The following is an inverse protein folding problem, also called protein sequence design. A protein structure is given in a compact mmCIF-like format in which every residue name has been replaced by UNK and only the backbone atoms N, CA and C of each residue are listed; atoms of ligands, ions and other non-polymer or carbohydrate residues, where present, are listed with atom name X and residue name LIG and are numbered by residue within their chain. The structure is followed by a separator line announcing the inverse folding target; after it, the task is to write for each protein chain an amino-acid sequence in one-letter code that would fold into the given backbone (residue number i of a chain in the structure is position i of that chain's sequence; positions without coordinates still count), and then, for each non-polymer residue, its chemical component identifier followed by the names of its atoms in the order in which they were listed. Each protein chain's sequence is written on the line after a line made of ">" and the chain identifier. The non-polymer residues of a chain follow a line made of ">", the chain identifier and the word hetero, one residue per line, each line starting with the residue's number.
data_IF_168596709487
#
_entry.id   IF_168596709487
#
_cell.length_a   1.000
_cell.length_b   1.000
_cell.length_c   1.000
_cell.angle_alpha   90.00
_cell.angle_beta   90.00
_cell.angle_gamma   90.00
#
_symmetry.space_group_name_H-M   'P 1'
#
loop_
_entity.id
_entity.type
_entity.pdbx_description
1 polymer ?
#
# COMPACT_ATOMS: atom_id res chain seq x y z
N UNK A 1 0.56 50.52 -28.35
CA UNK A 1 1.39 49.71 -28.36
C UNK A 1 1.58 49.34 -26.91
N UNK A 2 2.28 50.36 -26.30
CA UNK A 2 2.51 50.28 -24.48
C UNK A 2 1.17 49.75 -23.70
N UNK A 3 0.00 50.40 -24.04
CA UNK A 3 -1.05 49.73 -23.19
C UNK A 3 -1.58 48.32 -23.16
N UNK A 4 -1.21 47.82 -24.26
CA UNK A 4 -1.73 46.51 -24.59
C UNK A 4 -0.43 45.58 -24.07
N UNK A 5 0.28 45.68 -23.55
CA UNK A 5 1.55 45.22 -23.10
C UNK A 5 1.27 45.07 -21.50
N UNK A 6 0.50 46.41 -20.89
CA UNK A 6 0.53 46.31 -19.60
C UNK A 6 -0.88 45.37 -19.36
N UNK A 7 -1.89 45.51 -20.22
CA UNK A 7 -2.94 44.77 -20.18
C UNK A 7 -2.64 43.03 -19.98
N UNK A 8 -1.67 42.94 -21.06
CA UNK A 8 -0.99 41.37 -21.02
C UNK A 8 -0.95 41.06 -19.59
N UNK A 9 0.28 41.91 -19.44
CA UNK A 9 0.47 41.78 -18.18
C UNK A 9 -0.41 41.53 -16.92
N UNK A 10 -1.10 42.26 -16.39
CA UNK A 10 -2.20 42.09 -15.93
C UNK A 10 -3.21 41.08 -15.75
N UNK A 11 -3.51 40.40 -16.96
CA UNK A 11 -4.54 39.32 -17.04
C UNK A 11 -3.26 37.88 -17.03
N UNK A 12 -1.81 38.19 -17.13
CA UNK A 12 -0.99 37.52 -16.71
C UNK A 12 -0.80 37.18 -15.23
N UNK A 13 -0.69 38.14 -14.65
CA UNK A 13 -0.05 38.40 -13.50
C UNK A 13 -1.69 37.56 -12.41
N UNK A 14 -3.32 38.18 -12.91
CA UNK A 14 -4.55 37.78 -12.08
C UNK A 14 -4.33 35.61 -12.75
N UNK A 15 -4.28 35.51 -13.78
CA UNK A 15 -3.76 34.11 -13.83
C UNK A 15 -2.94 33.70 -12.88
N UNK A 16 -2.01 33.99 -12.64
CA UNK A 16 -0.61 33.40 -11.80
C UNK A 16 -1.19 33.22 -10.94
N UNK A 17 -2.10 34.33 -9.80
CA UNK A 17 -2.59 34.65 -8.64
C UNK A 17 -4.13 33.55 -8.90
N UNK A 18 -4.73 33.34 -9.21
CA UNK A 18 -5.56 32.51 -9.20
C UNK A 18 -4.76 31.02 -9.07
N UNK A 19 -3.99 30.55 -10.17
CA UNK A 19 -3.31 29.65 -10.17
C UNK A 19 -2.77 29.33 -8.67
N UNK A 20 -1.93 30.21 -8.06
CA UNK A 20 -1.32 30.50 -6.65
C UNK A 20 -2.71 29.89 -5.67
N UNK A 21 -3.28 31.06 -5.42
CA UNK A 21 -4.24 30.46 -4.98
C UNK A 21 -4.95 28.59 -4.84
N UNK A 22 -5.20 28.43 -5.73
CA UNK A 22 -5.63 26.75 -6.46
C UNK A 22 -4.81 25.64 -5.58
N UNK A 23 -3.68 26.14 -6.07
CA UNK A 23 -2.43 25.10 -5.63
C UNK A 23 -1.98 25.46 -3.86
N UNK A 24 -2.44 26.53 -3.00
CA UNK A 24 -2.67 26.13 -2.22
C UNK A 24 -3.74 25.63 -1.13
N UNK A 25 -4.90 25.76 -1.91
CA UNK A 25 -5.56 25.21 -1.58
C UNK A 25 -5.65 23.44 -1.77
N UNK A 26 -4.83 23.23 -2.74
CA UNK A 26 -4.70 22.20 -3.26
C UNK A 26 -3.67 21.36 -2.38
N UNK A 27 -2.79 21.89 -1.66
CA UNK A 27 -1.78 21.86 -1.04
C UNK A 27 -2.44 21.10 0.42
N UNK A 28 -2.03 19.94 0.56
CA UNK A 28 -2.89 18.90 1.62
C UNK A 28 -2.30 20.21 3.14
N UNK A 29 -3.61 19.70 4.09
CA UNK A 29 -3.32 20.49 5.09
C UNK A 29 -2.44 19.49 6.07
N UNK A 30 -1.31 19.09 5.36
CA UNK A 30 -0.38 17.96 5.81
C UNK A 30 0.93 18.72 6.55
N UNK A 31 0.41 18.52 7.72
CA UNK A 31 1.92 19.21 8.76
C UNK A 31 3.22 18.89 8.26
N UNK A 32 3.70 19.49 7.91
CA UNK A 32 5.27 19.22 7.69
C UNK A 32 5.80 17.69 8.51
N UNK A 33 5.89 17.18 7.82
CA UNK A 33 6.67 15.46 8.44
C UNK A 33 7.71 16.03 9.42
N UNK A 34 7.40 15.72 10.45
CA UNK A 34 8.50 16.30 11.86
C UNK A 34 9.58 14.53 12.08
N UNK A 35 10.33 14.54 12.77
CA UNK A 35 11.38 13.41 13.00
C UNK A 35 10.74 12.83 14.47
N UNK A 36 9.89 13.36 15.36
CA UNK A 36 9.33 12.45 16.51
C UNK A 36 7.73 12.28 16.28
N UNK A 37 8.11 11.16 16.75
CA UNK A 37 6.93 10.18 16.65
C UNK A 37 5.40 10.91 16.96
N UNK A 38 4.78 10.55 15.99
CA UNK A 38 3.04 11.15 15.72
C UNK A 38 2.61 10.83 16.87
N UNK A 39 1.57 11.25 17.95
CA UNK A 39 0.89 11.42 19.19
C UNK A 39 0.14 11.86 18.69
N UNK A 40 -1.43 10.89 17.99
CA UNK A 40 -2.56 11.35 18.17
C UNK A 40 -3.46 11.66 19.21
N UNK A 41 -3.91 13.37 18.92
CA UNK A 41 -4.35 13.83 20.05
C UNK A 41 -5.99 13.98 19.63
N UNK A 42 -5.89 13.65 18.92
CA UNK A 42 -7.53 13.31 18.17
C UNK A 42 -7.63 12.68 16.99
N UNK A 43 -9.09 12.12 17.16
CA UNK A 43 -9.46 10.86 15.93
C UNK A 43 -9.23 11.35 14.78
N UNK A 44 -8.90 12.45 14.01
CA UNK A 44 -8.71 13.07 12.69
C UNK A 44 -7.38 12.74 12.92
N UNK A 45 -6.65 12.44 13.47
CA UNK A 45 -5.00 12.29 13.62
C UNK A 45 -4.81 10.88 13.59
N UNK A 46 -5.50 10.09 13.01
CA UNK A 46 -5.36 8.89 13.54
C UNK A 46 -5.62 8.37 11.82
N UNK A 47 -4.62 7.48 11.38
CA UNK A 47 -4.31 7.00 10.06
C UNK A 47 -5.33 6.06 9.98
N UNK A 48 -6.34 6.71 9.05
CA UNK A 48 -7.17 5.14 8.50
C UNK A 48 -6.92 3.77 8.05
N UNK A 49 -7.67 2.86 8.36
CA UNK A 49 -7.16 1.44 7.39
C UNK A 49 -7.89 0.97 6.51
N UNK A 50 -7.41 1.27 4.83
CA UNK A 50 -8.45 0.84 3.98
C UNK A 50 -8.77 -0.82 3.61
N UNK A 51 -9.53 -0.98 3.89
CA UNK A 51 -10.03 -2.69 3.59
C UNK A 51 -10.06 -2.85 2.39
N UNK A 52 -9.48 -4.12 1.85
CA UNK A 52 -9.83 -4.94 0.85
C UNK A 52 -10.08 -6.41 0.47
N UNK A 53 -10.39 -6.31 0.73
CA UNK A 53 -10.83 -8.27 -0.62
C UNK A 53 -10.74 -8.59 -1.43
N UNK A 54 -9.45 -9.69 -2.55
CA UNK A 54 -9.45 -9.73 -3.75
C UNK A 54 -8.86 -9.06 -3.93
N UNK A 55 -9.68 -8.09 -5.16
CA UNK A 55 -9.31 -6.90 -6.41
C UNK A 55 -9.86 -5.64 -5.78
N UNK A 56 -11.33 -5.99 -4.75
CA UNK A 56 -12.02 -4.68 -4.60
C UNK A 56 -11.44 -3.97 -3.44
N UNK A 57 -11.22 -2.27 -3.75
CA UNK A 57 -10.99 -1.54 -2.69
C UNK A 57 -12.25 -0.99 -1.64
N UNK A 58 -12.44 -1.07 -0.42
CA UNK A 58 -13.21 0.08 0.56
C UNK A 58 -12.40 0.73 1.30
N UNK A 59 -13.01 2.25 0.74
CA UNK A 59 -12.25 3.49 1.69
C UNK A 59 -12.75 3.74 2.88
N UNK A 60 -12.07 4.05 4.09
CA UNK A 60 -12.54 4.25 5.52
C UNK A 60 -12.67 5.44 5.31
N UNK A 61 -12.38 6.31 4.71
CA UNK A 61 -12.90 7.79 4.70
C UNK A 61 -13.49 8.66 4.12
N UNK A 62 -14.51 7.27 2.95
CA UNK A 62 -15.31 8.27 2.59
C UNK A 62 -16.36 7.07 2.77
N UNK A 63 -17.83 7.99 3.05
CA UNK A 63 -19.54 7.18 3.14
C UNK A 63 -19.28 6.86 1.73
N UNK A 64 -19.16 7.12 0.26
CA UNK A 64 -19.57 6.90 -0.35
C UNK A 64 -18.36 6.60 -1.18
N UNK A 65 -17.40 5.85 -1.06
CA UNK A 65 -16.22 5.33 -1.90
C UNK A 65 -16.66 4.74 -2.75
N UNK A 66 -16.69 4.95 -3.63
CA UNK A 66 -16.99 3.89 -5.29
C UNK A 66 -16.54 2.70 -4.90
N UNK A 67 -16.99 1.88 -5.40
CA UNK A 67 -16.16 0.39 -5.61
C UNK A 67 -15.39 0.13 -6.89
N UNK A 68 -13.98 0.38 -6.16
CA UNK A 68 -12.90 0.67 -6.99
C UNK A 68 -12.04 -0.59 -6.73
N UNK A 69 -11.45 -0.83 -7.98
CA UNK A 69 -10.51 -2.08 -8.26
C UNK A 69 -8.70 -1.85 -7.07
N UNK A 70 -8.27 -2.45 -6.73
CA UNK A 70 -7.48 -2.10 -6.26
C UNK A 70 -5.75 -2.21 -7.53
N UNK A 71 -5.40 -1.17 -7.48
CA UNK A 71 -4.52 -0.47 -7.88
C UNK A 71 -3.53 -1.36 -8.36
N UNK A 72 -2.79 -1.46 -9.53
CA UNK A 72 -2.07 -2.52 -10.37
C UNK A 72 -0.63 -2.16 -9.22
N UNK A 73 -0.16 -1.01 -8.93
CA UNK A 73 1.30 -0.66 -8.24
C UNK A 73 0.98 -1.30 -6.72
N UNK A 74 0.17 -1.50 -6.05
CA UNK A 74 -0.48 -2.12 -5.01
C UNK A 74 -0.72 -3.60 -5.41
N UNK A 75 -1.42 -4.22 -6.18
CA UNK A 75 -0.80 -5.37 -6.33
C UNK A 75 0.36 -6.29 -6.62
N UNK A 76 0.81 -5.56 -7.52
CA UNK A 76 2.30 -5.92 -7.95
C UNK A 76 3.20 -6.01 -6.78
N UNK A 77 3.15 -5.01 -5.73
CA UNK A 77 3.99 -5.09 -4.53
C UNK A 77 3.51 -5.92 -3.70
N UNK A 78 2.72 -6.08 -3.21
CA UNK A 78 1.82 -7.43 -2.73
C UNK A 78 2.01 -8.61 -2.73
N UNK A 79 2.45 -8.72 -4.35
CA UNK A 79 2.95 -9.59 -4.95
C UNK A 79 4.17 -10.27 -5.13
N UNK A 80 5.19 -9.17 -4.84
CA UNK A 80 6.64 -9.09 -4.79
C UNK A 80 6.81 -9.37 -3.37
N UNK A 81 6.22 -8.88 -2.53
CA UNK A 81 6.35 -8.73 -0.75
C UNK A 81 5.96 -10.08 -0.58
N UNK A 82 4.79 -11.03 -1.01
CA UNK A 82 4.75 -12.23 -1.07
C UNK A 82 5.75 -12.89 -1.24
N UNK A 83 6.31 -13.53 -2.30
CA UNK A 83 7.28 -14.05 -3.00
C UNK A 83 8.49 -14.46 -2.10
N UNK A 84 8.73 -12.83 -2.00
CA UNK A 84 9.90 -12.31 -0.75
C UNK A 84 9.58 -13.53 0.38
N UNK A 85 9.13 -12.69 1.52
CA UNK A 85 8.23 -13.53 2.28
C UNK A 85 8.09 -15.25 2.46
N UNK A 86 7.89 -15.64 1.30
CA UNK A 86 7.87 -17.32 1.15
C UNK A 86 8.98 -17.89 0.74
N UNK A 87 9.75 -16.98 0.00
CA UNK A 87 11.35 -17.32 -0.36
C UNK A 87 12.15 -17.71 1.47
N UNK A 88 12.25 -16.75 2.08
CA UNK A 88 12.60 -16.53 3.68
C UNK A 88 11.99 -17.55 3.98
N UNK A 89 10.49 -17.96 4.58
CA UNK A 89 9.75 -19.07 5.19
C UNK A 89 10.16 -20.36 4.74
N UNK A 90 10.53 -20.59 3.42
CA UNK A 90 11.15 -21.74 2.91
C UNK A 90 12.05 -22.03 2.73
N UNK A 91 12.98 -21.07 3.12
CA UNK A 91 14.13 -21.15 3.38
C UNK A 91 14.72 -22.02 4.83
N UNK A 92 13.59 -21.71 5.81
CA UNK A 92 13.73 -22.75 7.50
C UNK A 92 13.11 -23.61 7.19
N UNK A 93 12.38 -24.05 6.22
CA UNK A 93 10.85 -24.75 6.27
C UNK A 93 11.41 -26.24 5.62
N UNK A 94 12.10 -25.73 4.61
CA UNK A 94 12.77 -26.78 3.68
C UNK A 94 13.98 -27.62 4.54
N UNK A 95 14.79 -27.00 5.16
CA UNK A 95 15.63 -27.52 6.19
C UNK A 95 14.88 -28.45 7.26
N UNK A 96 13.52 -28.35 7.27
CA UNK A 96 12.87 -29.13 8.39
C UNK A 96 11.86 -30.48 7.47
N UNK A 97 12.37 -30.47 5.91
CA UNK A 97 11.49 -31.25 5.08
C UNK A 97 9.97 -30.53 4.78
N UNK A 98 9.31 -29.52 4.84
CA UNK A 98 8.70 -29.00 4.65
C UNK A 98 8.39 -27.63 3.33
N UNK A 99 7.73 -27.28 3.20
CA UNK A 99 7.53 -26.49 2.05
C UNK A 99 5.69 -25.98 2.34
N UNK A 100 5.95 -24.43 2.05
CA UNK A 100 4.74 -23.76 2.84
C UNK A 100 4.63 -23.27 1.18
N UNK A 101 3.32 -22.94 0.77
CA UNK A 101 2.53 -22.66 -1.23
C UNK A 101 1.97 -21.58 -0.71
N UNK A 102 1.84 -20.52 -1.39
CA UNK A 102 0.75 -19.73 -0.72
C UNK A 102 -0.34 -19.93 -1.91
N UNK A 103 -1.39 -19.86 -1.34
CA UNK A 103 -2.76 -20.28 -2.50
C UNK A 103 -3.60 -18.50 -2.94
N UNK A 104 -3.93 -17.80 -1.71
CA UNK A 104 -5.03 -16.58 -2.00
C UNK A 104 -4.87 -15.45 -0.75
N UNK A 105 -5.00 -14.58 -1.05
CA UNK A 105 -5.24 -13.69 0.09
C UNK A 105 -6.77 -13.15 0.23
N UNK A 106 -7.43 -13.52 1.55
CA UNK A 106 -8.65 -13.42 1.48
C UNK A 106 -9.18 -11.96 2.02
N UNK A 107 -8.82 -11.23 2.63
CA UNK A 107 -8.83 -9.85 2.55
C UNK A 107 -7.82 -9.57 3.26
N UNK A 108 -7.45 -7.90 3.61
CA UNK A 108 -6.27 -7.26 4.20
C UNK A 108 -6.47 -6.01 4.92
N UNK A 109 -6.47 -5.74 5.29
CA UNK A 109 -6.04 -3.81 5.58
C UNK A 109 -4.61 -3.31 5.24
N UNK A 110 -4.92 -1.79 4.59
CA UNK A 110 -3.95 -1.15 3.98
C UNK A 110 -3.56 0.15 4.52
N UNK A 111 -2.42 0.56 5.40
CA UNK A 111 -2.49 1.81 5.73
C UNK A 111 -1.36 2.57 5.20
N UNK A 112 -1.21 4.00 5.10
CA UNK A 112 -0.49 4.99 4.71
C UNK A 112 0.25 5.48 5.63
N UNK A 113 1.25 5.43 6.09
CA UNK A 113 1.65 6.64 7.21
C UNK A 113 3.08 7.54 5.99
N UNK A 114 3.43 8.61 5.97
CA UNK A 114 3.83 9.08 5.10
C UNK A 114 5.51 9.47 5.97
N UNK A 115 5.64 8.67 6.96
CA UNK A 115 6.58 8.88 7.22
C UNK A 115 7.35 6.76 7.30
N UNK A 116 6.65 6.11 7.56
CA UNK A 116 7.34 4.69 7.62
C UNK A 116 6.49 4.33 6.13
N UNK A 117 6.12 4.83 5.19
CA UNK A 117 5.70 4.33 4.08
C UNK A 117 3.92 3.29 4.23
N UNK A 118 3.41 2.29 3.88
CA UNK A 118 2.77 1.48 3.59
C UNK A 118 2.56 0.54 4.65
N UNK A 119 1.74 0.25 5.30
CA UNK A 119 1.67 -1.33 6.40
C UNK A 119 0.45 -1.83 5.57
N UNK A 120 1.05 -3.03 6.12
CA UNK A 120 -0.32 -4.33 5.26
C UNK A 120 -0.37 -5.32 6.35
N UNK A 121 -1.99 -5.49 6.95
CA UNK A 121 -2.35 -6.96 7.50
C UNK A 121 -3.04 -7.59 6.54
N UNK A 122 -2.54 -8.43 6.79
CA UNK A 122 -3.06 -10.11 5.07
C UNK A 122 -3.50 -10.99 5.95
N UNK A 123 -4.49 -11.66 5.76
CA UNK A 123 -5.47 -12.52 5.80
C UNK A 123 -5.18 -13.64 4.73
N UNK A 124 -4.02 -14.50 4.70
CA UNK A 124 -3.83 -15.36 3.69
C UNK A 124 -4.08 -16.82 3.67
N UNK A 125 -4.56 -17.48 2.73
CA UNK A 125 -4.77 -19.03 2.84
C UNK A 125 -3.44 -19.68 1.77
N UNK A 126 -2.84 -20.56 3.14
CA UNK A 126 -1.18 -21.53 2.59
C UNK A 126 -1.76 -22.50 2.70
N UNK A 127 -1.50 -23.23 1.58
CA UNK A 127 -0.74 -24.78 1.95
C UNK A 127 0.18 -24.98 2.12
N UNK A 128 0.64 -26.22 2.91
CA UNK A 128 1.38 -26.69 3.91
C UNK A 128 1.66 -28.43 2.72
N UNK A 129 2.91 -29.04 2.71
CA UNK A 129 3.04 -30.11 2.10
C UNK A 129 4.51 -30.16 3.42
N UNK A 130 4.34 -31.92 3.87
CA UNK A 130 5.40 -32.19 4.39
C UNK A 130 5.86 -33.17 3.59
N UNK A 131 7.42 -33.25 3.25
CA UNK A 131 8.54 -33.98 2.09
C UNK A 131 8.67 -35.10 3.31
N UNK A 132 8.20 -36.08 2.33
CA UNK A 132 8.41 -37.17 2.92
C UNK A 132 9.92 -38.43 2.39
N UNK A 133 11.07 -38.02 3.42
CA UNK A 133 12.16 -38.88 1.78
C UNK A 133 11.73 -40.05 1.47
N UNK A 134 12.50 -40.39 0.14
CA UNK A 134 11.63 -41.81 -0.60
C UNK A 134 12.30 -42.92 0.83
N UNK A 135 11.39 -43.74 0.84
CA UNK A 135 11.43 -44.78 1.29
C UNK A 135 12.53 -45.64 1.33
N UNK A 136 13.67 -45.60 1.32
CA UNK A 136 15.08 -46.47 1.12
C UNK A 136 14.46 -47.84 1.53
N UNK A 137 13.61 -48.46 0.72
CA UNK A 137 13.74 -50.21 0.22
C UNK A 137 15.05 -50.18 0.47
N UNK A 138 15.27 -51.13 1.50
CA UNK A 138 16.42 -52.20 2.13
C UNK A 138 16.20 -53.07 1.50
N UNK A 139 16.89 -52.92 -0.18
CA UNK A 139 17.00 -54.52 -0.61
C UNK A 139 18.16 -55.12 0.18
N UNK A 140 17.64 -56.08 1.23
CA UNK A 140 18.94 -57.17 2.09
C UNK A 140 19.07 -57.92 0.71
N UNK A 141 20.28 -57.96 0.06
CA UNK A 141 20.70 -59.42 -0.77
C UNK A 141 20.80 -60.26 0.66
#
# INVERSE_FOLDING_TARGET
>A
MRRIHVHNHILRLAMLRSRRITLLNELPNQKAPSLIRHISNSTRDIFHWDFFSSNILFCAEQVNCPRHTLDLSIRMALNEIITQLFDEFNSNARQRGRVLRFQNIQYGYMRVEPRHGVDYVLDMVLWFKKIRPPHRLIFSF
#
